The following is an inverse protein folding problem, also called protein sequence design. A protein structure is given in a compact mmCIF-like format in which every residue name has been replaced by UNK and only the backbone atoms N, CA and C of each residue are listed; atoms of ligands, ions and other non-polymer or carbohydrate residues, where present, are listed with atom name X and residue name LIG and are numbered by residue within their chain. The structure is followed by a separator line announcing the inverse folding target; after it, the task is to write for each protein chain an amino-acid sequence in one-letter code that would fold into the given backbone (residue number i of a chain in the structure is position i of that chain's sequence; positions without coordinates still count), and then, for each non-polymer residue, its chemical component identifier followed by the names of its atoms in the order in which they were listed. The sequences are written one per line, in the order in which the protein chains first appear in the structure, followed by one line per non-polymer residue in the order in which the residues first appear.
data_IF_130112413558
#
_entry.id   IF_130112413558
#
_cell.length_a   1.000
_cell.length_b   1.000
_cell.length_c   1.000
_cell.angle_alpha   90.00
_cell.angle_beta   90.00
_cell.angle_gamma   90.00
#
_symmetry.space_group_name_H-M   'P 1'
#
loop_
_entity.id
_entity.type
_entity.pdbx_description
1 polymer ?
#
# COMPACT_ATOMS: atom_id res chain seq x y z
N UNK A 1 68.73 -21.98 -16.33
CA UNK A 1 67.95 -20.90 -17.14
C UNK A 1 66.59 -21.96 -17.90
N UNK A 2 65.83 -22.20 -17.63
CA UNK A 2 64.71 -21.02 -17.19
C UNK A 2 63.37 -22.55 -16.52
N UNK A 3 62.84 -22.62 -15.53
CA UNK A 3 61.80 -21.80 -14.73
C UNK A 3 60.61 -22.77 -15.06
N UNK A 4 59.88 -23.10 -13.86
CA UNK A 4 58.48 -23.97 -13.39
C UNK A 4 57.38 -23.52 -13.90
N UNK A 5 56.58 -23.93 -13.93
CA UNK A 5 55.04 -23.40 -13.93
C UNK A 5 54.15 -24.43 -13.10
N UNK A 6 53.97 -24.27 -11.99
CA UNK A 6 53.25 -25.31 -11.19
C UNK A 6 51.84 -24.65 -11.42
N UNK A 7 51.01 -24.57 -11.72
CA UNK A 7 49.43 -24.13 -11.70
C UNK A 7 48.96 -24.50 -10.38
N UNK A 8 48.56 -23.78 -9.12
CA UNK A 8 47.64 -23.39 -8.56
C UNK A 8 46.52 -22.73 -8.59
N UNK A 9 45.46 -23.55 -8.48
CA UNK A 9 44.12 -22.82 -8.39
C UNK A 9 43.52 -22.55 -7.58
N UNK A 10 43.29 -21.23 -7.28
CA UNK A 10 42.21 -20.33 -6.39
C UNK A 10 41.16 -20.70 -6.15
N UNK A 11 40.58 -21.40 -4.75
CA UNK A 11 39.01 -21.50 -4.78
C UNK A 11 38.84 -19.68 -4.16
N UNK A 12 37.97 -19.50 -4.88
CA UNK A 12 37.47 -17.44 -4.40
C UNK A 12 36.14 -18.34 -3.51
N UNK A 13 36.17 -18.41 -2.39
CA UNK A 13 34.92 -18.01 -1.25
C UNK A 13 34.13 -16.86 -1.77
N UNK A 14 33.11 -16.89 -2.51
CA UNK A 14 32.20 -15.85 -2.31
C UNK A 14 31.27 -15.79 -0.68
N UNK A 15 31.68 -14.71 0.08
CA UNK A 15 30.63 -14.76 0.85
C UNK A 15 29.36 -13.45 0.23
N UNK A 16 28.08 -14.00 0.47
CA UNK A 16 27.24 -13.88 0.65
C UNK A 16 27.24 -12.68 2.04
N UNK A 17 27.43 -11.49 1.22
CA UNK A 17 26.75 -10.21 2.60
C UNK A 17 25.21 -10.06 2.90
N UNK A 18 24.95 -10.88 4.21
CA UNK A 18 23.97 -10.64 4.52
C UNK A 18 23.65 -9.64 5.52
N UNK A 19 23.20 -8.40 4.97
CA UNK A 19 22.78 -6.84 5.52
C UNK A 19 21.56 -7.47 6.68
N UNK A 20 22.20 -7.48 7.98
CA UNK A 20 21.04 -6.96 8.80
C UNK A 20 20.35 -5.76 8.90
N UNK A 21 18.63 -5.91 8.58
CA UNK A 21 18.48 -4.58 8.35
C UNK A 21 17.86 -4.61 9.55
N UNK A 22 18.21 -3.16 9.73
CA UNK A 22 17.76 -2.78 11.78
C UNK A 22 16.25 -2.61 11.58
N UNK A 23 15.45 -3.22 12.47
CA UNK A 23 14.10 -3.43 12.96
C UNK A 23 14.03 -2.14 13.33
N UNK A 24 13.53 -0.73 12.93
CA UNK A 24 12.93 0.28 13.52
C UNK A 24 11.48 -0.09 14.49
N UNK A 25 11.34 -0.06 15.64
CA UNK A 25 10.28 -0.26 16.49
C UNK A 25 9.38 0.99 16.49
N UNK A 26 8.44 1.24 15.58
CA UNK A 26 7.15 2.37 16.41
C UNK A 26 6.65 1.85 17.49
N UNK A 27 6.59 2.88 17.97
CA UNK A 27 5.86 3.17 19.91
C UNK A 27 4.69 2.34 19.60
N UNK A 28 4.37 1.45 20.26
CA UNK A 28 2.77 0.56 20.40
C UNK A 28 1.55 1.97 20.22
N UNK A 29 1.08 1.01 18.81
CA UNK A 29 -0.13 1.99 18.99
C UNK A 29 -1.58 0.86 19.44
N UNK A 30 -2.35 1.48 20.35
CA UNK A 30 -4.21 0.71 20.58
C UNK A 30 -4.70 0.58 19.37
N UNK A 31 -5.02 -0.45 18.92
CA UNK A 31 -5.33 -1.04 18.14
C UNK A 31 -6.96 -0.97 18.53
N UNK A 32 -7.53 -1.22 19.22
CA UNK A 32 -8.70 -1.50 20.55
C UNK A 32 -9.01 -0.82 21.54
N UNK A 33 -8.97 0.59 21.48
CA UNK A 33 -9.19 1.24 22.93
C UNK A 33 -9.98 1.09 23.66
N UNK A 34 -10.51 0.51 24.82
CA UNK A 34 -11.95 0.32 25.43
C UNK A 34 -12.54 -1.12 25.38
N UNK A 35 -11.67 -1.82 24.30
CA UNK A 35 -11.97 -3.42 23.93
C UNK A 35 -11.04 -4.19 25.24
N UNK A 36 -12.21 -5.22 26.07
CA UNK A 36 -11.20 -6.28 26.91
C UNK A 36 -11.58 -7.71 25.96
N UNK A 37 -10.32 -7.36 25.15
CA UNK A 37 -9.96 -8.64 24.41
C UNK A 37 -9.36 -9.76 24.49
N UNK A 38 -9.90 -10.94 24.61
CA UNK A 38 -9.49 -12.11 25.35
C UNK A 38 -9.05 -13.52 24.46
N UNK A 39 -9.25 -12.98 23.18
CA UNK A 39 -8.81 -13.85 22.07
C UNK A 39 -8.74 -12.95 21.05
N UNK A 40 -7.63 -13.42 19.95
CA UNK A 40 -8.09 -12.37 18.28
C UNK A 40 -7.17 -13.29 17.67
N UNK A 41 -7.72 -12.92 16.01
CA UNK A 41 -6.85 -13.67 15.30
C UNK A 41 -6.99 -12.58 14.15
N UNK A 42 -5.93 -12.54 13.19
CA UNK A 42 -5.73 -11.90 11.88
C UNK A 42 -5.98 -12.52 10.66
N UNK A 43 -6.75 -12.12 9.79
CA UNK A 43 -8.21 -12.34 8.75
C UNK A 43 -7.83 -11.58 7.69
N UNK A 44 -7.63 -11.49 6.46
CA UNK A 44 -8.11 -10.72 5.38
C UNK A 44 -9.77 -10.72 4.97
N UNK A 45 -10.44 -10.49 5.59
CA UNK A 45 -12.00 -10.41 5.78
C UNK A 45 -12.41 -10.12 4.17
N UNK A 46 -12.46 -8.79 4.05
CA UNK A 46 -12.45 -8.02 2.93
C UNK A 46 -11.52 -7.76 1.63
N UNK A 47 -11.11 -9.17 1.61
CA UNK A 47 -9.75 -9.31 0.53
C UNK A 47 -8.76 -8.20 -0.65
N UNK A 48 -8.33 -7.58 0.63
CA UNK A 48 -7.79 -5.73 0.20
C UNK A 48 -5.97 -6.50 0.54
N UNK A 49 -5.72 -7.61 0.70
CA UNK A 49 -4.48 -8.27 1.52
C UNK A 49 -3.70 -8.16 2.61
N UNK A 50 -4.87 -7.15 3.47
CA UNK A 50 -4.11 -6.97 4.42
C UNK A 50 -5.28 -7.04 5.91
N UNK A 51 -4.81 -8.04 6.88
CA UNK A 51 -5.42 -8.79 7.56
C UNK A 51 -6.33 -7.82 8.69
N UNK A 52 -7.46 -7.99 9.01
CA UNK A 52 -8.40 -7.26 9.56
C UNK A 52 -8.18 -8.16 10.96
N UNK A 53 -8.70 -7.46 12.34
CA UNK A 53 -8.34 -7.75 13.54
C UNK A 53 -9.72 -8.71 14.21
N UNK A 54 -10.04 -9.76 14.35
CA UNK A 54 -10.83 -10.49 14.89
C UNK A 54 -10.75 -10.86 16.18
N UNK A 55 -11.83 -10.70 17.05
CA UNK A 55 -11.55 -10.93 17.88
C UNK A 55 -13.12 -11.14 19.34
N UNK A 56 -12.49 -11.55 20.30
CA UNK A 56 -13.71 -12.18 21.32
C UNK A 56 -13.42 -11.46 22.46
N UNK A 57 -14.29 -10.78 23.21
CA UNK A 57 -14.26 -10.12 24.17
C UNK A 57 -14.83 -10.63 25.29
N UNK A 58 -14.57 -10.63 26.50
CA UNK A 58 -15.78 -11.10 27.87
C UNK A 58 -17.24 -11.51 27.77
N UNK A 59 -17.73 -10.78 27.71
CA UNK A 59 -19.00 -11.03 27.09
C UNK A 59 -19.17 -11.91 26.00
N UNK A 60 -18.11 -12.31 25.32
CA UNK A 60 -18.70 -13.32 24.81
C UNK A 60 -18.84 -12.92 23.12
N UNK A 61 -18.60 -11.40 22.34
CA UNK A 61 -18.72 -11.19 21.11
C UNK A 61 -18.25 -11.44 20.38
N UNK A 62 -18.31 -11.80 19.41
CA UNK A 62 -17.56 -12.04 18.03
C UNK A 62 -17.73 -10.67 17.39
N UNK A 63 -15.95 -9.82 17.28
CA UNK A 63 -15.99 -8.81 16.55
C UNK A 63 -14.71 -8.55 15.59
N UNK A 64 -14.73 -7.47 15.03
CA UNK A 64 -13.83 -7.35 14.07
C UNK A 64 -13.25 -5.69 14.09
N UNK A 65 -11.89 -5.20 13.71
CA UNK A 65 -11.61 -4.17 13.45
C UNK A 65 -10.42 -4.25 12.29
N UNK A 66 -10.88 -2.77 11.37
CA UNK A 66 -9.84 -2.77 10.03
C UNK A 66 -8.56 -1.88 11.01
N UNK A 67 -7.45 -1.68 10.21
CA UNK A 67 -6.50 -1.44 10.64
C UNK A 67 -5.88 0.09 10.55
N UNK A 68 -6.77 0.43 9.52
CA UNK A 68 -6.59 2.05 9.15
C UNK A 68 -8.57 2.78 9.59
N UNK A 69 -8.95 3.78 8.25
CA UNK A 69 -10.23 4.00 8.41
C UNK A 69 -11.10 3.29 7.85
N UNK A 70 -12.25 3.41 8.28
CA UNK A 70 -13.64 2.15 7.65
C UNK A 70 -13.76 3.45 6.00
N UNK A 71 -13.35 2.64 5.37
CA UNK A 71 -14.01 3.33 3.89
C UNK A 71 -15.36 3.62 3.44
N UNK A 72 -15.25 5.16 3.77
CA UNK A 72 -16.72 5.77 3.42
C UNK A 72 -16.60 7.01 2.85
N UNK A 73 -17.45 7.96 2.55
CA UNK A 73 -17.10 9.75 2.44
C UNK A 73 -16.30 10.46 3.14
N UNK A 74 -16.58 10.17 4.11
CA UNK A 74 -15.39 11.07 5.59
C UNK A 74 -14.26 10.92 5.23
N UNK A 75 -13.70 9.55 4.56
CA UNK A 75 -12.22 9.15 4.12
C UNK A 75 -12.04 9.57 3.26
N UNK A 76 -12.96 10.09 2.14
CA UNK A 76 -12.69 10.34 1.19
C UNK A 76 -12.11 11.96 1.10
N UNK A 77 -13.02 12.65 1.84
CA UNK A 77 -12.73 14.06 2.13
C UNK A 77 -11.36 14.21 3.05
N UNK A 78 -10.91 12.88 4.15
CA UNK A 78 -9.72 13.33 4.29
C UNK A 78 -8.90 12.82 3.33
N UNK A 79 -9.09 12.25 2.23
CA UNK A 79 -8.03 11.69 1.15
C UNK A 79 -7.34 12.91 0.41
N UNK A 80 -8.52 14.09 0.19
CA UNK A 80 -8.78 15.32 0.01
C UNK A 80 -7.56 16.54 0.63
N UNK A 81 -7.61 16.05 1.62
CA UNK A 81 -6.81 17.09 2.91
C UNK A 81 -5.12 16.73 2.35
N UNK A 82 -4.64 15.91 1.31
CA UNK A 82 -3.42 15.85 1.06
C UNK A 82 -3.25 15.22 -0.21
N UNK A 83 -1.73 15.47 -0.51
CA UNK A 83 -1.24 15.32 -1.28
C UNK A 83 -0.47 13.14 -1.31
N UNK A 84 -0.76 12.60 -1.82
CA UNK A 84 -0.15 11.28 -1.95
C UNK A 84 0.85 10.61 -2.35
N UNK A 85 2.14 10.79 -1.99
CA UNK A 85 3.48 10.69 -2.90
C UNK A 85 3.48 8.72 -3.28
N UNK A 86 3.62 7.88 -4.25
CA UNK A 86 3.60 6.37 -4.70
C UNK A 86 4.74 6.25 -4.36
N UNK A 87 5.44 5.60 -3.11
CA UNK A 87 6.56 5.35 -2.79
C UNK A 87 7.35 4.56 -3.96
N UNK A 88 6.81 3.41 -4.45
CA UNK A 88 7.70 2.56 -6.27
C UNK A 88 7.59 3.60 -6.98
N UNK A 89 7.08 4.76 -7.04
CA UNK A 89 7.20 6.38 -8.40
C UNK A 89 7.56 7.52 -7.81
N UNK A 90 8.66 8.04 -7.06
CA UNK A 90 8.78 9.01 -6.23
C UNK A 90 8.36 10.20 -7.34
N UNK A 91 8.40 10.28 -8.56
CA UNK A 91 7.66 11.75 -8.64
C UNK A 91 6.24 11.69 -9.48
N UNK A 92 5.82 10.28 -8.76
CA UNK A 92 4.24 10.18 -8.98
C UNK A 92 3.50 10.55 -7.85
N UNK A 93 2.51 11.53 -8.08
CA UNK A 93 1.57 12.13 -6.64
C UNK A 93 0.28 11.53 -7.75
N UNK A 94 -0.72 11.27 -6.26
CA UNK A 94 -2.10 11.26 -6.04
C UNK A 94 -2.46 12.35 -5.50
N UNK A 95 -3.49 12.93 -6.25
CA UNK A 95 -4.08 14.15 -5.67
C UNK A 95 -5.69 14.12 -5.83
N UNK A 96 -6.60 14.13 -4.63
CA UNK A 96 -8.53 13.87 -4.92
C UNK A 96 -9.28 15.40 -4.66
N UNK A 97 -10.13 15.31 -5.21
CA UNK A 97 -11.06 16.85 -5.12
C UNK A 97 -12.43 16.14 -6.03
N UNK A 98 -13.14 17.15 -5.35
CA UNK A 98 -14.47 17.50 -5.66
C UNK A 98 -15.25 16.26 -5.14
N UNK A 99 -14.88 15.74 -3.98
CA UNK A 99 -15.90 14.16 -3.08
C UNK A 99 -15.24 13.29 -4.27
N UNK A 100 -15.12 13.38 -5.61
CA UNK A 100 -15.05 11.72 -6.42
C UNK A 100 -14.46 12.34 -7.82
N UNK A 101 -13.37 13.08 -7.09
CA UNK A 101 -12.30 12.82 -8.92
C UNK A 101 -10.61 12.47 -8.39
N UNK A 102 -10.01 12.05 -8.70
CA UNK A 102 -8.84 11.58 -8.21
C UNK A 102 -7.56 12.19 -10.07
N UNK A 103 -6.72 12.65 -9.73
CA UNK A 103 -4.96 13.14 -10.24
C UNK A 103 -4.41 12.03 -10.15
N UNK A 104 -3.64 11.62 -10.92
CA UNK A 104 -2.33 11.19 -10.75
C UNK A 104 -1.55 11.91 -12.03
N UNK A 105 -0.53 12.47 -11.22
CA UNK A 105 0.69 13.64 -11.86
C UNK A 105 2.11 12.38 -11.81
N UNK A 106 2.54 12.71 -12.92
CA UNK A 106 3.98 12.21 -12.82
C UNK A 106 4.81 13.08 -13.74
N UNK A 107 5.85 13.51 -12.96
CA UNK A 107 6.80 14.62 -13.46
C UNK A 107 6.28 15.93 -13.72
N UNK A 108 5.10 15.98 -12.84
CA UNK A 108 4.66 17.46 -12.79
C UNK A 108 3.87 17.37 -14.02
N UNK A 109 2.98 16.53 -14.45
CA UNK A 109 1.97 16.48 -15.95
C UNK A 109 1.06 15.60 -15.09
N UNK A 110 -0.28 15.99 -15.62
CA UNK A 110 -1.24 15.02 -15.56
C UNK A 110 -0.88 13.83 -16.40
N UNK A 111 -1.45 12.80 -15.59
CA UNK A 111 -1.28 11.37 -16.32
C UNK A 111 -2.50 10.93 -16.61
N UNK A 112 -3.33 11.08 -15.65
CA UNK A 112 -4.79 10.43 -15.67
C UNK A 112 -5.51 11.40 -14.69
N UNK A 113 -6.88 11.74 -15.18
CA UNK A 113 -8.30 12.15 -13.91
C UNK A 113 -9.11 11.38 -14.00
N UNK A 114 -9.82 11.26 -13.77
CA UNK A 114 -11.07 10.61 -13.70
C UNK A 114 -12.07 10.99 -12.19
N UNK A 115 -13.37 10.66 -12.62
CA UNK A 115 -14.01 10.40 -11.28
C UNK A 115 -13.89 8.61 -10.33
N UNK A 116 -13.88 8.85 -9.17
CA UNK A 116 -13.51 7.59 -8.40
C UNK A 116 -15.03 7.42 -7.81
N UNK A 117 -15.40 6.39 -7.77
CA UNK A 117 -16.39 6.10 -6.82
C UNK A 117 -16.06 4.69 -5.59
N UNK A 118 -17.23 5.26 -4.60
CA UNK A 118 -17.43 4.13 -3.20
C UNK A 118 -17.94 2.87 -3.84
N UNK A 119 -17.21 1.62 -3.65
CA UNK A 119 -17.83 0.39 -4.24
C UNK A 119 -17.40 -0.82 -3.68
N UNK A 120 -18.61 -1.14 -2.55
CA UNK A 120 -17.60 -2.34 -1.61
C UNK A 120 -16.98 -2.18 -1.24
N UNK A 121 -17.00 -1.57 -0.46
CA UNK A 121 -16.11 -0.84 0.48
C UNK A 121 -14.47 -0.59 -0.22
N UNK A 122 -14.60 -0.24 -1.46
CA UNK A 122 -13.37 0.20 -2.10
C UNK A 122 -13.47 1.30 -2.65
N UNK A 123 -13.00 2.74 -3.25
CA UNK A 123 -12.93 3.77 -3.83
C UNK A 123 -11.89 3.50 -5.26
N UNK A 124 -12.64 3.02 -6.01
CA UNK A 124 -12.79 2.81 -7.45
C UNK A 124 -12.78 3.61 -9.14
N UNK A 125 -12.13 3.77 -9.58
CA UNK A 125 -12.16 4.90 -10.60
C UNK A 125 -12.69 4.18 -11.74
N UNK A 126 -13.90 5.31 -12.25
CA UNK A 126 -14.63 5.05 -13.17
C UNK A 126 -13.91 5.33 -14.89
N UNK A 127 -13.51 3.73 -15.41
CA UNK A 127 -13.23 3.55 -16.62
C UNK A 127 -13.09 2.28 -17.13
N UNK A 128 -13.87 2.18 -18.40
CA UNK A 128 -13.81 0.95 -19.00
C UNK A 128 -13.12 0.80 -20.55
N UNK A 129 -11.96 0.72 -20.15
CA UNK A 129 -11.23 0.00 -21.06
C UNK A 129 -9.83 -0.65 -20.21
N UNK A 130 -9.22 -2.09 -21.19
CA UNK A 130 -8.45 -2.40 -21.06
C UNK A 130 -6.68 -1.64 -21.24
N UNK A 131 -6.87 -0.42 -21.77
CA UNK A 131 -5.63 0.70 -21.56
C UNK A 131 -6.06 1.74 -21.28
N UNK A 132 -7.22 2.15 -20.22
CA UNK A 132 -7.50 3.19 -19.49
C UNK A 132 -6.22 3.25 -18.09
N UNK A 133 -6.26 3.67 -17.27
CA UNK A 133 -5.49 4.61 -16.25
C UNK A 133 -6.77 3.84 -15.10
N UNK A 134 -6.55 3.26 -14.15
CA UNK A 134 -7.42 2.87 -13.48
C UNK A 134 -6.76 2.86 -11.60
N UNK A 135 -7.47 3.12 -11.17
CA UNK A 135 -6.92 3.22 -9.28
C UNK A 135 -8.16 2.76 -8.20
N UNK A 136 -7.37 2.11 -7.76
CA UNK A 136 -8.53 0.97 -6.52
C UNK A 136 -7.52 1.66 -4.92
N UNK A 137 -8.19 1.59 -4.50
CA UNK A 137 -8.12 2.02 -2.71
C UNK A 137 -8.70 1.77 -1.79
N UNK A 138 -8.15 0.65 -1.23
CA UNK A 138 -8.58 -0.57 -0.58
C UNK A 138 -7.80 -0.36 1.15
N UNK A 139 -7.67 0.48 1.14
CA UNK A 139 -6.86 1.30 2.07
C UNK A 139 -6.49 3.01 2.85
N UNK A 140 -6.64 3.06 3.67
CA UNK A 140 -6.13 4.58 3.97
C UNK A 140 -5.93 4.57 5.47
N UNK A 141 -5.27 5.40 5.85
CA UNK A 141 -5.11 5.67 7.37
C UNK A 141 -4.52 7.46 7.35
N UNK A 142 -3.96 7.88 8.55
CA UNK A 142 -3.46 9.22 8.43
C UNK A 142 -2.48 8.82 7.47
N UNK A 143 -1.24 7.89 7.43
CA UNK A 143 -0.03 7.99 7.34
C UNK A 143 0.59 7.10 5.95
N UNK A 144 -0.58 6.81 5.16
CA UNK A 144 -1.16 5.89 4.73
C UNK A 144 -1.99 5.43 3.51
N UNK A 145 -1.87 5.60 2.16
CA UNK A 145 -3.16 4.76 0.99
C UNK A 145 -2.35 3.52 0.54
N UNK A 146 -3.15 3.01 0.21
CA UNK A 146 -3.08 1.63 -0.83
C UNK A 146 -4.02 1.24 -1.49
N UNK A 147 -3.44 0.43 -2.42
CA UNK A 147 -4.46 -0.35 -3.50
C UNK A 147 -4.00 -0.28 -4.06
N UNK A 148 -4.51 -0.62 -5.70
CA UNK A 148 -4.10 -1.39 -6.86
C UNK A 148 -4.13 0.17 -8.03
N UNK A 149 -3.35 0.05 -8.60
CA UNK A 149 -3.06 1.37 -9.86
C UNK A 149 -2.39 0.40 -11.38
N UNK A 150 -2.82 1.52 -12.45
CA UNK A 150 -2.57 0.77 -13.57
C UNK A 150 -2.33 2.22 -14.33
N UNK A 151 -1.41 2.14 -15.27
CA UNK A 151 -1.68 3.25 -15.89
C UNK A 151 -0.62 3.08 -16.70
N UNK A 152 -0.81 3.56 -18.11
CA UNK A 152 0.45 3.13 -19.20
C UNK A 152 1.46 3.46 -19.33
N UNK A 153 1.64 4.70 -18.48
CA UNK A 153 2.98 5.40 -18.52
C UNK A 153 3.83 5.04 -16.98
N UNK A 154 2.71 4.83 -15.93
CA UNK A 154 3.38 4.44 -14.55
C UNK A 154 3.92 2.73 -14.90
N UNK A 155 2.92 2.12 -14.99
CA UNK A 155 3.01 0.82 -15.23
C UNK A 155 3.33 -0.57 -15.87
N UNK A 156 2.63 0.55 -17.41
CA UNK A 156 2.86 -0.19 -18.92
C UNK A 156 1.44 -0.99 -18.91
N UNK A 157 1.48 -1.99 -19.44
CA UNK A 157 -0.15 -2.50 -19.33
C UNK A 157 -0.63 -3.35 -18.04
N UNK A 158 0.36 -3.64 -17.09
CA UNK A 158 0.40 -3.92 -15.45
C UNK A 158 -0.56 -3.87 -14.68
N UNK A 159 -1.22 -4.09 -14.16
CA UNK A 159 -2.10 -3.51 -12.69
C UNK A 159 -1.26 -4.51 -11.68
N UNK A 160 -0.29 -2.84 -10.71
CA UNK A 160 0.56 -3.51 -9.22
C UNK A 160 -0.19 -2.80 -8.27
N UNK A 161 0.21 -3.45 -7.13
CA UNK A 161 -0.03 -2.77 -5.83
C UNK A 161 0.93 -1.50 -5.77
N UNK A 162 0.34 -0.45 -4.96
CA UNK A 162 1.10 0.35 -4.64
C UNK A 162 1.10 1.05 -3.19
N UNK A 163 1.62 1.69 -2.63
CA UNK A 163 1.80 2.52 -1.23
C UNK A 163 2.20 3.66 -1.44
N UNK A 164 1.27 4.74 -0.97
CA UNK A 164 1.66 6.25 -1.50
C UNK A 164 1.14 6.85 0.33
N UNK A 165 2.20 7.30 0.63
CA UNK A 165 2.68 8.24 1.74
C UNK A 165 2.11 9.84 1.54
N UNK A 166 1.73 10.99 2.65
CA UNK A 166 1.75 11.80 2.35
C UNK A 166 2.96 12.74 2.31
N UNK A 167 2.57 13.63 1.46
CA UNK A 167 4.05 15.16 1.26
C UNK A 167 4.10 16.16 1.94
#
# INVERSE_FOLDING_TARGET
MNARVLLTSLISFISLQASAYEMSYIAPKALLPGEDVQQFELADLNGNGRPEVVFLNSNGELKYAVQGFEINQTTFSFLESKSWKIDSYPDAVLTFSGGRYYRLSVDGRTRASASILLTDGTFKSLYYSEFASRLLIDFVSENEISGKIKDPYLTGSGEINFVARPE
#
